data_IF_802430786055
#
_entry.id   IF_802430786055
#
_cell.length_a   1.000
_cell.length_b   1.000
_cell.length_c   1.000
_cell.angle_alpha   90.00
_cell.angle_beta   90.00
_cell.angle_gamma   90.00
#
_symmetry.space_group_name_H-M   'P 1'
#
loop_
_entity.id
_entity.type
_entity.pdbx_description
1 polymer ?
#
# COMPACT_ATOMS: atom_id res chain seq x y z
N UNK A 1 30.63 -12.48 -9.07
CA UNK A 1 29.04 -12.02 -8.83
C UNK A 1 29.25 -10.19 -8.80
N UNK A 2 28.71 -9.56 -10.10
CA UNK A 2 28.95 -7.86 -10.25
C UNK A 2 27.80 -7.35 -9.52
N UNK A 3 27.97 -6.77 -8.32
CA UNK A 3 27.00 -6.04 -7.54
C UNK A 3 26.66 -4.48 -8.42
N UNK A 4 25.95 -4.63 -9.27
CA UNK A 4 25.74 -3.26 -10.18
C UNK A 4 24.87 -2.47 -8.58
N UNK A 5 26.01 -1.58 -8.25
CA UNK A 5 24.97 -0.09 -7.49
C UNK A 5 25.20 1.10 -8.39
N UNK A 6 23.49 1.01 -9.44
CA UNK A 6 23.67 1.60 -10.04
C UNK A 6 22.33 2.02 -10.22
N UNK A 7 21.66 3.32 -10.50
CA UNK A 7 20.55 3.71 -10.28
C UNK A 7 19.91 2.91 -11.43
N UNK A 8 18.43 2.35 -12.05
CA UNK A 8 17.94 1.62 -13.36
C UNK A 8 17.51 2.52 -14.17
N UNK A 9 17.27 3.79 -13.43
CA UNK A 9 17.06 4.76 -14.67
C UNK A 9 18.21 5.02 -15.57
N UNK A 10 19.77 4.95 -14.68
CA UNK A 10 20.61 5.09 -16.21
C UNK A 10 20.70 4.21 -16.75
N UNK A 11 20.80 2.38 -16.22
CA UNK A 11 20.70 1.11 -17.28
C UNK A 11 19.58 1.69 -18.56
N UNK A 12 18.74 1.98 -18.00
CA UNK A 12 17.79 2.41 -19.31
C UNK A 12 18.18 3.50 -20.17
N UNK A 13 18.57 4.09 -19.99
CA UNK A 13 19.61 5.96 -20.21
C UNK A 13 21.09 4.61 -21.35
N UNK A 14 21.30 4.04 -20.76
CA UNK A 14 22.78 3.50 -21.62
C UNK A 14 22.65 2.04 -22.35
N UNK A 15 21.78 1.37 -21.97
CA UNK A 15 21.39 0.14 -22.20
C UNK A 15 20.19 -0.86 -22.54
N UNK A 16 19.49 0.46 -23.70
CA UNK A 16 17.88 -0.24 -23.35
C UNK A 16 17.92 -1.11 -24.17
N UNK A 17 18.30 -1.98 -25.02
CA UNK A 17 18.45 -3.06 -25.53
C UNK A 17 18.43 -4.67 -24.49
N UNK A 18 19.04 -4.00 -23.40
CA UNK A 18 18.92 -4.88 -22.14
C UNK A 18 17.95 -4.84 -20.97
N UNK A 19 16.66 -4.24 -21.67
CA UNK A 19 15.66 -3.76 -21.00
C UNK A 19 14.81 -3.96 -21.11
N UNK A 20 13.24 -5.02 -20.57
CA UNK A 20 12.63 -5.58 -21.14
C UNK A 20 11.21 -4.73 -20.49
N UNK A 21 11.08 -3.92 -19.70
CA UNK A 21 10.36 -3.37 -19.16
C UNK A 21 10.76 -2.60 -18.07
N UNK A 22 10.12 -1.30 -17.70
CA UNK A 22 10.72 -0.34 -16.50
C UNK A 22 9.13 -0.05 -16.05
N UNK A 23 9.43 0.30 -14.30
CA UNK A 23 8.43 0.76 -13.67
C UNK A 23 8.65 1.79 -12.62
N UNK A 24 7.87 2.22 -12.31
CA UNK A 24 8.10 3.96 -11.20
C UNK A 24 7.86 3.81 -9.97
N UNK A 25 7.98 3.49 -8.87
CA UNK A 25 7.31 3.51 -7.64
C UNK A 25 6.84 5.28 -7.14
N UNK A 26 5.28 5.01 -6.78
CA UNK A 26 4.94 6.84 -7.02
C UNK A 26 4.66 7.03 -5.60
N UNK A 27 5.83 6.36 -4.87
CA UNK A 27 6.08 6.76 -3.07
C UNK A 27 7.54 7.46 -3.22
N UNK A 28 7.90 8.18 -2.01
CA UNK A 28 9.21 8.99 -2.00
C UNK A 28 10.19 7.85 -1.20
N UNK A 29 11.67 7.89 -1.45
CA UNK A 29 12.25 6.82 -1.03
C UNK A 29 12.50 7.90 1.01
N UNK A 30 12.40 6.75 1.87
CA UNK A 30 12.81 7.49 3.16
C UNK A 30 13.52 5.88 3.17
N UNK A 31 15.11 6.67 4.10
CA UNK A 31 16.31 5.99 4.43
C UNK A 31 15.58 4.84 5.30
N UNK A 32 16.52 3.95 5.85
CA UNK A 32 15.65 2.97 7.22
C UNK A 32 16.01 3.75 8.42
N UNK A 33 15.23 3.55 9.61
CA UNK A 33 15.44 4.20 10.46
C UNK A 33 17.27 3.63 11.27
N UNK A 34 18.22 5.04 11.89
CA UNK A 34 18.82 4.55 12.76
C UNK A 34 18.89 3.66 13.31
N UNK A 35 20.01 2.54 13.70
CA UNK A 35 19.96 1.28 14.78
C UNK A 35 19.35 1.91 15.95
N UNK A 36 18.26 0.83 16.27
CA UNK A 36 17.53 1.36 17.25
C UNK A 36 16.17 2.27 17.46
N UNK A 37 16.34 2.88 16.31
CA UNK A 37 15.20 3.96 16.09
C UNK A 37 13.69 3.11 15.65
N UNK A 38 12.76 3.42 15.92
CA UNK A 38 11.37 2.86 15.96
C UNK A 38 10.92 3.57 14.87
N UNK A 39 9.55 2.82 14.31
CA UNK A 39 8.72 3.66 13.70
C UNK A 39 7.29 4.00 14.49
N UNK A 40 7.61 5.58 14.88
CA UNK A 40 6.34 5.46 15.63
C UNK A 40 5.12 6.33 14.49
N UNK A 41 3.73 5.49 14.32
CA UNK A 41 2.52 5.94 13.28
C UNK A 41 2.58 7.13 14.13
N UNK A 42 2.33 7.75 15.29
CA UNK A 42 1.52 8.53 15.94
C UNK A 42 2.63 9.77 15.28
N UNK A 43 3.76 9.97 15.62
CA UNK A 43 4.81 10.69 15.11
C UNK A 43 4.74 11.05 13.66
N UNK A 44 4.46 10.57 13.09
CA UNK A 44 3.98 9.86 11.30
C UNK A 44 3.05 10.90 11.15
N UNK A 45 1.90 10.68 11.62
CA UNK A 45 0.66 11.06 11.76
C UNK A 45 0.96 12.85 12.02
N UNK A 46 1.62 12.94 13.13
CA UNK A 46 1.55 14.64 13.36
C UNK A 46 2.43 15.52 12.47
N UNK A 47 3.39 14.67 11.91
CA UNK A 47 4.62 15.66 11.05
C UNK A 47 3.50 15.55 9.81
N UNK A 48 2.79 14.28 9.24
CA UNK A 48 1.91 14.82 8.05
C UNK A 48 1.23 15.67 8.20
N UNK A 49 0.52 15.75 9.59
CA UNK A 49 -0.69 16.75 9.03
C UNK A 49 0.23 17.94 9.57
N UNK A 50 1.18 18.36 10.26
CA UNK A 50 1.89 19.66 9.89
C UNK A 50 2.06 19.82 8.25
N UNK A 51 2.85 19.18 7.38
CA UNK A 51 3.45 19.61 6.40
C UNK A 51 1.82 19.13 4.93
N UNK A 52 1.41 18.66 5.29
CA UNK A 52 0.32 18.01 3.94
C UNK A 52 -0.74 18.88 4.11
N UNK A 53 -1.15 19.08 5.78
CA UNK A 53 -2.61 19.28 6.08
C UNK A 53 -3.52 18.41 6.70
N UNK A 54 -3.12 17.17 6.41
CA UNK A 54 -4.27 15.91 7.00
C UNK A 54 -3.16 14.86 7.51
N UNK A 55 -3.42 13.93 8.43
CA UNK A 55 -2.96 13.03 8.78
C UNK A 55 -2.71 12.21 7.90
N UNK A 56 -1.52 11.23 7.51
CA UNK A 56 -1.05 10.31 6.76
C UNK A 56 -0.91 8.84 7.51
N UNK A 57 -1.04 7.78 6.72
CA UNK A 57 -0.78 6.58 7.17
C UNK A 57 -1.86 5.71 8.68
N UNK A 58 -2.75 6.19 7.96
CA UNK A 58 -3.73 5.58 8.98
C UNK A 58 -4.46 4.06 9.03
N UNK A 59 -4.32 3.68 7.55
CA UNK A 59 -4.80 2.43 6.97
C UNK A 59 -3.24 1.69 7.83
N UNK A 60 -2.27 1.89 8.17
CA UNK A 60 -0.96 0.97 8.91
C UNK A 60 -1.91 0.54 10.11
N UNK A 61 -2.85 0.95 10.84
CA UNK A 61 -3.29 0.34 11.85
C UNK A 61 -4.34 -0.74 11.94
N UNK A 62 -5.17 -0.31 10.08
CA UNK A 62 -5.59 -1.63 10.19
C UNK A 62 -4.78 -2.90 9.84
N UNK A 63 -4.05 -2.74 9.07
CA UNK A 63 -3.23 -4.08 8.80
C UNK A 63 -2.33 -4.54 9.86
N UNK A 64 -2.23 -3.63 10.98
CA UNK A 64 -1.61 -4.22 12.07
C UNK A 64 -2.77 -4.74 12.99
N UNK A 65 -4.05 -4.88 12.48
CA UNK A 65 -5.37 -5.62 13.44
C UNK A 65 -4.79 -7.27 12.80
N UNK A 66 -5.14 -8.07 14.18
CA UNK A 66 -5.52 -9.43 14.27
C UNK A 66 -5.82 -10.18 13.41
N UNK A 67 -6.96 -9.25 13.26
CA UNK A 67 -8.58 -9.78 11.64
C UNK A 67 -8.04 -9.28 10.79
N UNK A 68 -7.00 -8.48 10.48
CA UNK A 68 -6.91 -7.46 8.99
C UNK A 68 -6.94 -8.42 7.79
N UNK A 69 -6.82 -9.61 7.89
CA UNK A 69 -6.73 -10.39 6.78
C UNK A 69 -8.20 -11.13 6.43
N UNK A 70 -8.90 -11.41 7.89
CA UNK A 70 -10.31 -11.73 7.55
C UNK A 70 -11.71 -11.19 6.96
N UNK A 71 -10.85 -9.90 7.51
CA UNK A 71 -11.67 -8.77 7.06
C UNK A 71 -11.58 -7.96 5.26
N UNK A 72 -10.26 -8.49 5.22
CA UNK A 72 -9.89 -8.20 3.99
C UNK A 72 -9.93 -9.20 3.00
N UNK A 73 -10.51 -10.72 3.41
CA UNK A 73 -10.92 -11.67 2.75
C UNK A 73 -12.35 -11.47 2.40
N UNK A 74 -12.81 -11.49 3.51
CA UNK A 74 -14.57 -11.20 3.37
C UNK A 74 -14.70 -10.10 2.55
N UNK A 75 -13.98 -8.93 2.44
CA UNK A 75 -14.06 -7.94 1.60
C UNK A 75 -13.27 -7.43 0.84
N UNK A 76 -12.75 -8.61 -0.19
CA UNK A 76 -12.15 -8.37 -1.25
C UNK A 76 -12.28 -7.72 -2.34
N UNK A 77 -13.50 -7.60 -2.82
CA UNK A 77 -14.05 -7.00 -3.97
C UNK A 77 -13.68 -5.15 -3.81
N UNK A 78 -14.80 -5.01 -2.22
CA UNK A 78 -14.58 -3.74 -2.00
C UNK A 78 -12.84 -3.03 -2.10
N UNK A 79 -11.88 -3.97 -1.20
CA UNK A 79 -10.62 -3.92 -1.09
C UNK A 79 -10.24 -3.28 -2.56
N UNK A 80 -10.43 -3.88 -3.71
CA UNK A 80 -9.98 -3.89 -4.97
C UNK A 80 -10.50 -2.77 -5.73
N UNK A 81 -11.38 -2.23 -5.34
CA UNK A 81 -11.97 -0.47 -5.30
C UNK A 81 -11.28 0.25 -5.30
N UNK A 82 -11.23 -0.01 -3.78
CA UNK A 82 -10.37 1.15 -3.31
C UNK A 82 -8.85 0.88 -3.47
N UNK A 83 -8.17 0.21 -3.84
CA UNK A 83 -7.08 -0.13 -4.07
C UNK A 83 -6.64 0.83 -5.30
N UNK A 84 -7.90 0.35 -6.12
CA UNK A 84 -7.58 0.31 -7.53
C UNK A 84 -8.62 1.44 -7.87
N UNK A 85 -8.63 2.90 -7.56
CA UNK A 85 -10.42 3.40 -7.57
C UNK A 85 -9.77 4.16 -8.87
N UNK A 86 -11.37 4.76 -9.27
CA UNK A 86 -11.37 5.52 -10.94
C UNK A 86 -10.61 7.00 -10.78
N UNK A 87 -11.11 7.43 -9.23
CA UNK A 87 -10.25 8.45 -8.61
C UNK A 87 -9.91 8.57 -7.36
N UNK A 88 -7.96 8.64 -6.78
CA UNK A 88 -7.55 8.49 -6.15
C UNK A 88 -7.84 9.34 -4.86
N UNK A 89 -8.49 10.89 -5.10
CA UNK A 89 -8.99 11.98 -4.16
C UNK A 89 -9.61 11.06 -2.89
N UNK A 90 -10.51 9.79 -3.08
CA UNK A 90 -11.30 9.03 -2.36
C UNK A 90 -10.47 8.24 -1.49
N UNK A 91 -8.76 7.90 -1.29
CA UNK A 91 -7.92 7.90 -0.24
C UNK A 91 -8.20 8.97 1.23
N UNK A 92 -8.21 10.04 0.97
CA UNK A 92 -8.53 11.11 1.71
C UNK A 92 -9.66 10.64 2.94
N UNK A 93 -10.15 10.84 2.28
CA UNK A 93 -11.39 10.51 3.17
C UNK A 93 -11.40 8.46 3.98
N UNK A 94 -11.24 8.10 3.03
CA UNK A 94 -11.60 6.45 3.16
C UNK A 94 -10.53 5.58 3.46
N UNK A 95 -9.27 6.08 3.02
CA UNK A 95 -8.10 5.19 3.48
C UNK A 95 -7.26 5.92 4.48
N UNK A 96 -6.65 6.84 4.68
CA UNK A 96 -5.67 7.82 4.69
C UNK A 96 -6.08 7.93 6.15
N UNK A 97 -7.09 8.45 6.72
CA UNK A 97 -7.27 8.55 7.93
C UNK A 97 -7.75 7.38 8.67
N UNK A 98 -7.40 7.25 10.14
CA UNK A 98 -7.45 6.42 11.19
C UNK A 98 -9.03 6.33 11.14
N UNK A 99 -9.38 4.52 11.04
CA UNK A 99 -10.64 3.95 11.11
C UNK A 99 -11.27 3.80 9.84
N UNK A 100 -10.99 4.59 8.78
CA UNK A 100 -11.75 4.66 7.66
C UNK A 100 -11.73 3.69 6.96
N UNK A 101 -10.23 3.19 6.65
CA UNK A 101 -10.29 1.67 5.87
C UNK A 101 -10.47 0.88 6.50
N UNK A 102 -11.05 0.68 7.41
CA UNK A 102 -11.72 -0.60 7.88
C UNK A 102 -13.57 -0.48 7.55
N UNK A 103 -13.81 1.04 8.20
CA UNK A 103 -15.18 1.46 7.61
C UNK A 103 -15.42 1.16 6.21
N UNK A 104 -14.83 1.83 5.59
CA UNK A 104 -14.83 1.70 4.31
C UNK A 104 -14.79 0.49 3.36
N UNK A 105 -14.23 -0.80 3.91
CA UNK A 105 -14.11 -2.21 3.25
C UNK A 105 -15.39 -2.82 3.94
N UNK A 106 -15.85 -1.92 5.33
CA UNK A 106 -17.23 -2.98 5.72
C UNK A 106 -18.77 -2.52 5.76
N UNK A 107 -18.68 -0.98 5.06
CA UNK A 107 -19.96 -0.78 4.76
C UNK A 107 -20.24 -0.72 3.20
N UNK A 108 -19.78 -1.34 3.26
CA UNK A 108 -20.10 -1.89 1.26
C UNK A 108 -19.56 -0.73 0.52
N UNK A 109 -19.40 -0.59 -1.32
CA UNK A 109 -18.82 -0.11 -2.39
C UNK A 109 -18.76 0.92 -2.13
N UNK A 110 -17.66 1.99 -1.38
CA UNK A 110 -17.55 3.19 -1.54
C UNK A 110 -17.43 3.36 -2.93
N UNK A 111 -16.68 3.14 -4.16
CA UNK A 111 -16.46 3.13 -5.30
C UNK A 111 -16.52 2.32 -6.05
N UNK A 112 -17.12 2.48 -7.55
CA UNK A 112 -17.30 1.84 -8.17
C UNK A 112 -15.67 1.53 -8.85
N UNK A 113 -15.75 0.00 -9.63
CA UNK A 113 -14.51 -0.65 -10.11
C UNK A 113 -13.80 0.31 -11.40
N UNK A 114 -12.63 1.02 -11.38
CA UNK A 114 -11.85 1.46 -12.15
C UNK A 114 -11.96 0.40 -13.77
N UNK A 115 -12.35 1.68 -14.57
CA UNK A 115 -12.33 1.71 -16.07
C UNK A 115 -10.78 1.28 -16.93
N UNK A 116 -9.94 2.16 -15.54
CA UNK A 116 -9.14 1.54 -16.59
C UNK A 116 -8.10 0.45 -16.06
N UNK A 117 -8.45 -0.69 -15.56
CA UNK A 117 -8.16 -1.83 -14.98
C UNK A 117 -8.96 -3.25 -15.49
N UNK A 118 -8.31 -3.79 -16.31
CA UNK A 118 -8.86 -4.48 -16.99
C UNK A 118 -9.62 -6.10 -16.29
N UNK A 119 -10.84 -6.73 -16.53
CA UNK A 119 -11.50 -8.22 -15.79
C UNK A 119 -10.54 -8.78 -15.52
N UNK A 120 -9.76 -8.83 -16.97
CA UNK A 120 -8.42 -9.91 -16.53
C UNK A 120 -7.55 -10.09 -15.89
N UNK A 121 -7.45 -8.96 -15.23
CA UNK A 121 -6.07 -8.38 -14.53
C UNK A 121 -6.59 -8.36 -13.37
N UNK A 122 -7.89 -7.91 -12.85
CA UNK A 122 -8.65 -8.24 -11.92
C UNK A 122 -8.93 -9.49 -11.25
N UNK A 123 -9.08 -10.32 -12.25
CA UNK A 123 -9.22 -11.84 -12.02
C UNK A 123 -7.72 -12.71 -11.46
N UNK A 124 -7.16 -12.38 -11.83
CA UNK A 124 -5.66 -12.50 -11.92
C UNK A 124 -5.09 -11.90 -10.47
N UNK A 125 -5.54 -10.30 -9.79
CA UNK A 125 -5.15 -10.55 -8.89
C UNK A 125 -5.76 -10.73 -7.43
N UNK A 126 -6.99 -11.24 -7.69
CA UNK A 126 -8.22 -12.16 -7.05
C UNK A 126 -7.66 -13.52 -6.56
N UNK A 127 -7.30 -13.98 -7.97
CA UNK A 127 -6.85 -15.46 -7.69
C UNK A 127 -5.51 -15.81 -6.82
N UNK A 128 -4.39 -14.76 -7.39
CA UNK A 128 -3.09 -14.65 -5.95
C UNK A 128 -3.65 -14.57 -4.78
N UNK A 129 -4.54 -13.64 -4.62
CA UNK A 129 -4.69 -13.17 -2.78
C UNK A 129 -5.73 -13.93 -2.45
N UNK A 130 -6.23 -15.11 -3.12
CA UNK A 130 -7.57 -15.79 -2.55
C UNK A 130 -6.38 -17.42 -2.30
N UNK A 131 -5.41 -17.30 -3.69
CA UNK A 131 -4.32 -18.61 -3.46
C UNK A 131 -3.22 -18.65 -2.20
N UNK A 132 -2.95 -17.67 -2.08
CA UNK A 132 -2.03 -16.78 -1.34
C UNK A 132 -2.59 -16.16 0.23
N UNK A 133 -2.96 -16.78 1.39
CA UNK A 133 -3.06 -15.84 2.40
C UNK A 133 -2.61 -14.28 2.43
N UNK A 134 -3.04 -13.16 2.27
CA UNK A 134 -2.26 -12.31 2.83
C UNK A 134 -1.23 -11.74 3.94
N UNK A 135 -0.84 -12.89 4.41
CA UNK A 135 -0.09 -13.32 5.37
C UNK A 135 0.94 -11.92 5.19
N UNK A 136 1.63 -11.84 4.06
CA UNK A 136 2.92 -11.14 3.91
C UNK A 136 2.63 -9.66 4.16
N UNK A 137 1.29 -9.22 4.13
CA UNK A 137 1.25 -7.62 4.15
C UNK A 137 1.16 -7.63 5.58
N UNK A 138 0.59 -8.70 6.81
CA UNK A 138 0.80 -8.49 8.04
C UNK A 138 1.98 -7.92 8.61
N UNK A 139 2.73 -8.89 8.14
CA UNK A 139 4.03 -9.38 8.53
C UNK A 139 4.87 -7.72 9.05
N UNK A 140 4.77 -7.31 7.50
CA UNK A 140 5.86 -5.35 7.13
C UNK A 140 4.80 -4.30 7.86
N UNK A 141 3.34 -4.58 8.32
CA UNK A 141 3.11 -3.35 8.99
C UNK A 141 3.19 -3.79 10.40
N UNK A 142 2.16 -5.23 11.01
CA UNK A 142 3.09 -5.44 12.36
C UNK A 142 4.61 -5.33 12.91
N UNK A 143 5.80 -5.68 11.91
CA UNK A 143 6.94 -5.18 12.34
C UNK A 143 6.95 -3.68 12.73
N UNK A 144 6.46 -2.96 11.78
CA UNK A 144 6.52 -1.23 11.75
C UNK A 144 5.72 -1.02 13.22
N UNK A 145 4.49 -1.17 13.57
CA UNK A 145 3.90 -0.84 14.12
C UNK A 145 3.95 -1.02 15.70
N UNK A 146 4.57 -2.73 15.59
CA UNK A 146 4.77 -3.56 16.94
C UNK A 146 5.35 -2.54 18.02
N UNK A 147 5.35 -2.23 19.40
CA UNK A 147 6.22 -1.81 19.89
C UNK A 147 6.66 -3.34 20.73
N UNK A 148 7.86 -3.45 20.42
CA UNK A 148 8.75 -3.96 21.74
C UNK A 148 9.42 -2.67 22.55
#
# INVERSE_FOLDING_TARGET
MVYVQGNPARLVIHHPECVQALGFLAVGYLPPPPSGAKFDLNVCKQRTKKVLGHEAFGYHEFFSASDADEVTVVNLKTMLNVKFPADYEIWRTDVIPIGSYRASLTSGPACPPAEWKSPQERAQITAALTKGRPRSTKLLFKVQTSRI
#
